data_IF_005381863493
#
_entry.id   IF_005381863493
#
_cell.length_a   1.000
_cell.length_b   1.000
_cell.length_c   1.000
_cell.angle_alpha   90.00
_cell.angle_beta   90.00
_cell.angle_gamma   90.00
#
_symmetry.space_group_name_H-M   'P 1'
#
loop_
_entity.id
_entity.type
_entity.pdbx_description
1 polymer ?
#
# COMPACT_ATOMS: atom_id res chain seq x y z
N UNK A 1 7.30 19.28 3.93
CA UNK A 1 7.02 17.81 4.08
C UNK A 1 7.65 17.62 5.63
N UNK A 2 7.50 16.11 6.13
CA UNK A 2 8.33 15.50 7.30
C UNK A 2 9.44 14.77 6.44
N UNK A 3 10.42 14.80 6.82
CA UNK A 3 11.83 13.86 6.59
C UNK A 3 12.81 13.25 7.51
N UNK A 4 12.90 12.07 7.56
CA UNK A 4 13.77 11.54 8.50
C UNK A 4 14.73 10.97 7.75
N UNK A 5 16.15 11.44 8.02
CA UNK A 5 17.29 10.35 7.39
C UNK A 5 18.05 9.51 8.38
N UNK A 6 18.20 8.22 8.12
CA UNK A 6 19.11 7.25 9.02
C UNK A 6 19.85 7.26 8.15
N UNK A 7 21.64 7.02 8.74
CA UNK A 7 22.94 7.25 8.26
C UNK A 7 22.75 5.12 8.34
N UNK A 8 23.14 4.47 7.72
CA UNK A 8 23.42 3.24 7.53
C UNK A 8 24.48 2.71 6.56
N UNK A 9 25.63 3.12 7.08
CA UNK A 9 27.11 2.59 5.84
C UNK A 9 27.31 1.74 5.93
N UNK A 10 26.86 0.48 6.07
CA UNK A 10 26.95 -0.96 6.04
C UNK A 10 27.01 -1.99 4.23
N UNK A 11 26.13 -0.80 3.49
CA UNK A 11 26.38 -1.34 1.92
C UNK A 11 25.83 -0.46 1.38
N UNK A 12 26.52 -0.20 0.37
CA UNK A 12 26.90 1.15 -0.73
C UNK A 12 25.24 1.04 -1.11
N UNK A 13 24.24 0.95 0.03
CA UNK A 13 22.59 0.75 -0.85
C UNK A 13 21.72 2.39 -0.10
N UNK A 14 20.61 2.34 -0.84
CA UNK A 14 19.69 3.39 -0.10
C UNK A 14 18.51 2.87 -0.15
N UNK A 15 17.64 3.30 0.05
CA UNK A 15 16.00 2.86 0.20
C UNK A 15 15.39 3.89 0.96
N UNK A 16 14.97 4.70 0.07
CA UNK A 16 13.75 5.86 0.10
C UNK A 16 12.42 5.51 0.45
N UNK A 17 11.84 5.49 1.54
CA UNK A 17 10.25 5.66 1.78
C UNK A 17 9.28 6.80 1.86
N UNK A 18 8.42 6.80 0.76
CA UNK A 18 7.57 8.24 0.91
C UNK A 18 6.12 7.47 1.03
N UNK A 19 5.64 7.87 2.25
CA UNK A 19 4.35 7.28 2.69
C UNK A 19 3.12 8.66 2.97
N UNK A 20 2.15 8.12 2.13
CA UNK A 20 1.37 9.43 2.01
C UNK A 20 -0.20 8.62 3.05
N UNK A 21 -0.83 9.68 3.85
CA UNK A 21 -1.68 9.33 4.92
C UNK A 21 -3.29 9.19 3.99
N UNK A 22 -3.06 8.05 3.16
CA UNK A 22 -4.37 7.60 2.04
C UNK A 22 -3.90 6.38 1.84
N UNK A 23 -5.19 5.86 2.16
CA UNK A 23 -4.99 4.07 1.91
C UNK A 23 -6.62 3.72 2.00
N UNK A 24 -6.87 1.94 1.64
CA UNK A 24 -8.13 1.71 1.44
C UNK A 24 -9.38 1.56 2.51
N UNK A 25 -9.08 2.26 3.79
CA UNK A 25 -10.20 2.79 4.49
C UNK A 25 -10.59 4.05 4.07
N UNK A 26 -9.98 4.97 3.00
CA UNK A 26 -10.31 6.28 2.24
C UNK A 26 -10.98 6.01 0.81
N UNK A 27 -10.75 5.08 0.35
CA UNK A 27 -11.74 4.16 -0.45
C UNK A 27 -13.31 4.69 -0.82
N UNK A 28 -13.88 5.33 -1.51
CA UNK A 28 -15.12 5.77 -1.80
C UNK A 28 -15.99 4.26 -1.97
N UNK A 29 -17.79 4.49 -1.39
CA UNK A 29 -18.71 3.14 -1.63
C UNK A 29 -18.32 2.90 -3.22
N UNK A 30 -18.58 1.59 -2.93
CA UNK A 30 -18.74 0.51 -4.63
C UNK A 30 -17.00 1.48 -4.90
N UNK A 31 -15.78 1.83 -4.61
CA UNK A 31 -14.64 2.21 -5.26
C UNK A 31 -13.57 1.16 -4.20
N UNK A 32 -14.21 0.21 -3.35
CA UNK A 32 -12.22 -0.60 -2.94
C UNK A 32 -11.56 -0.74 -3.49
N UNK A 33 -10.24 -0.61 -3.34
CA UNK A 33 -9.39 -0.94 -3.73
C UNK A 33 -8.81 0.52 -4.46
N UNK A 34 -9.23 1.50 -4.72
CA UNK A 34 -8.78 2.67 -5.79
C UNK A 34 -7.77 3.17 -4.89
N UNK A 35 -7.45 3.02 -3.60
CA UNK A 35 -6.29 3.59 -3.31
C UNK A 35 -5.07 2.74 -3.85
N UNK A 36 -4.94 1.31 -3.56
CA UNK A 36 -4.15 0.61 -4.55
C UNK A 36 -4.17 1.38 -5.51
N UNK A 37 -4.94 0.99 -6.47
CA UNK A 37 -4.96 0.92 -8.06
C UNK A 37 -4.24 2.88 -8.54
N UNK A 38 -4.30 3.29 -7.34
CA UNK A 38 -3.67 4.46 -7.67
C UNK A 38 -2.44 4.89 -7.57
N UNK A 39 -1.60 3.66 -6.83
CA UNK A 39 -0.24 3.06 -6.23
C UNK A 39 0.27 2.46 -7.49
N UNK A 40 -0.60 1.52 -7.91
CA UNK A 40 -0.13 0.80 -9.46
C UNK A 40 -0.15 1.98 -10.56
N UNK A 41 -0.93 2.78 -10.87
CA UNK A 41 -1.36 3.50 -11.97
C UNK A 41 -0.30 4.41 -12.24
N UNK A 42 0.28 4.94 -10.78
CA UNK A 42 1.35 6.14 -10.90
C UNK A 42 2.63 5.91 -11.00
N UNK A 43 3.10 4.60 -11.42
CA UNK A 43 4.52 3.92 -11.72
C UNK A 43 3.97 3.40 -13.27
N UNK A 44 3.16 3.73 -13.80
CA UNK A 44 3.15 3.40 -15.19
C UNK A 44 2.88 4.67 -16.15
N UNK A 45 3.38 6.12 -15.22
CA UNK A 45 3.95 7.18 -16.45
C UNK A 45 3.47 8.66 -15.46
N UNK A 46 4.48 9.21 -15.95
CA UNK A 46 4.39 10.91 -15.35
C UNK A 46 4.35 11.92 -16.33
N UNK A 47 4.16 13.15 -16.13
CA UNK A 47 3.99 14.20 -16.99
C UNK A 47 4.96 14.41 -18.09
N UNK A 48 6.15 13.74 -17.63
CA UNK A 48 7.47 13.75 -18.36
C UNK A 48 7.62 12.32 -19.20
N UNK A 49 7.12 10.95 -18.84
CA UNK A 49 7.83 10.12 -18.84
C UNK A 49 6.60 8.99 -19.23
N UNK A 50 6.90 8.13 -20.23
CA UNK A 50 5.91 6.84 -20.66
C UNK A 50 6.26 5.51 -19.37
N UNK A 51 5.46 4.60 -18.88
CA UNK A 51 5.57 3.56 -18.35
C UNK A 51 6.51 2.91 -18.77
N UNK A 52 7.38 2.71 -20.08
CA UNK A 52 8.55 2.35 -20.65
C UNK A 52 9.70 3.04 -20.30
N UNK A 53 9.41 4.38 -20.29
CA UNK A 53 11.10 5.26 -20.28
C UNK A 53 11.07 5.58 -18.64
N UNK A 54 10.15 5.40 -17.73
CA UNK A 54 10.19 5.42 -16.31
C UNK A 54 10.77 3.84 -15.88
N UNK A 55 10.41 3.00 -16.40
CA UNK A 55 11.15 1.29 -16.19
C UNK A 55 12.59 1.32 -16.80
N UNK A 56 12.72 1.60 -17.59
CA UNK A 56 14.51 1.67 -18.23
C UNK A 56 15.43 2.75 -17.39
N UNK A 57 14.34 3.87 -16.74
CA UNK A 57 15.41 4.69 -15.76
C UNK A 57 15.92 4.08 -14.67
N UNK A 58 14.98 3.48 -14.25
CA UNK A 58 14.93 2.36 -12.79
C UNK A 58 15.85 1.69 -12.72
N UNK A 59 15.75 0.46 -13.81
CA UNK A 59 16.56 -0.68 -14.37
C UNK A 59 18.54 0.27 -14.34
N UNK A 60 17.94 1.40 -15.37
CA UNK A 60 19.54 1.52 -15.76
C UNK A 60 19.99 2.48 -14.52
N UNK A 61 19.65 2.69 -13.30
CA UNK A 61 20.27 3.14 -11.92
C UNK A 61 20.50 1.74 -11.12
N UNK A 62 20.24 0.36 -11.55
CA UNK A 62 20.50 -0.65 -10.62
C UNK A 62 19.28 -0.58 -9.19
N UNK A 63 17.95 0.22 -9.25
CA UNK A 63 17.10 0.17 -8.75
C UNK A 63 15.61 -0.49 -9.13
N UNK A 64 14.81 -0.26 -8.03
CA UNK A 64 13.52 -0.88 -8.01
C UNK A 64 12.90 0.17 -7.51
N UNK A 65 11.53 0.33 -7.89
CA UNK A 65 10.62 1.30 -7.44
C UNK A 65 9.31 0.10 -7.15
N UNK A 66 8.36 0.58 -6.59
CA UNK A 66 7.01 0.13 -5.66
C UNK A 66 6.38 0.71 -5.38
N UNK A 67 5.10 0.84 -5.81
CA UNK A 67 4.06 1.71 -4.77
C UNK A 67 3.05 -0.05 -4.10
N UNK A 68 2.69 0.86 -2.94
CA UNK A 68 1.62 -0.46 -2.11
C UNK A 68 0.70 0.78 -1.46
N UNK A 69 -0.64 0.36 -1.11
CA UNK A 69 -1.56 1.03 -0.47
C UNK A 69 -2.23 0.16 0.79
N UNK A 70 -1.66 0.28 2.13
CA UNK A 70 -2.53 -0.35 2.99
C UNK A 70 -3.97 0.50 3.71
N UNK A 71 -4.19 0.06 4.77
CA UNK A 71 -5.49 0.24 5.13
C UNK A 71 -5.43 1.97 5.43
N UNK A 72 -4.85 2.47 6.11
CA UNK A 72 -4.37 3.81 6.24
C UNK A 72 -3.50 4.76 5.27
N UNK A 73 -2.58 3.92 4.94
CA UNK A 73 -1.35 4.54 3.90
C UNK A 73 -1.18 3.97 2.37
N UNK A 74 -0.57 4.90 1.64
CA UNK A 74 -0.15 4.66 0.77
C UNK A 74 1.42 4.66 0.50
N UNK A 75 2.38 3.50 0.50
CA UNK A 75 4.11 4.08 0.60
C UNK A 75 4.40 3.79 -0.56
N UNK A 76 5.60 4.72 -1.51
CA UNK A 76 5.72 4.76 -2.30
C UNK A 76 7.62 4.13 -1.75
N UNK A 77 7.92 3.11 -2.37
CA UNK A 77 9.26 2.73 -1.94
C UNK A 77 10.67 2.96 -3.45
N UNK A 78 11.53 3.85 -3.14
CA UNK A 78 12.74 3.20 -4.12
C UNK A 78 13.62 2.62 -3.51
N UNK A 79 14.78 1.69 -4.09
CA UNK A 79 15.70 1.10 -3.65
C UNK A 79 16.89 1.33 -4.57
N UNK A 80 18.28 1.10 -4.70
CA UNK A 80 19.18 1.17 -5.28
C UNK A 80 20.28 1.71 -4.71
N UNK A 81 21.61 1.79 -5.19
CA UNK A 81 22.49 2.20 -5.07
C UNK A 81 22.83 3.65 -4.30
N UNK A 82 23.77 3.92 -3.47
CA UNK A 82 23.94 5.57 -3.20
C UNK A 82 23.88 6.40 -3.80
N UNK A 83 25.08 6.01 -4.71
CA UNK A 83 25.30 6.81 -5.45
C UNK A 83 23.96 7.84 -6.52
N UNK A 84 22.97 6.70 -6.66
CA UNK A 84 21.97 7.24 -7.83
C UNK A 84 21.14 7.61 -6.80
N UNK A 85 21.06 8.16 -5.27
CA UNK A 85 20.44 8.59 -4.39
C UNK A 85 19.79 10.30 -4.92
N UNK A 86 20.37 11.14 -6.05
CA UNK A 86 19.61 12.23 -6.09
C UNK A 86 18.92 11.88 -7.46
N UNK A 87 19.44 10.91 -8.13
CA UNK A 87 18.42 10.89 -9.58
C UNK A 87 16.97 9.70 -8.98
N UNK A 88 17.61 8.69 -7.80
CA UNK A 88 16.16 8.03 -7.02
C UNK A 88 15.34 9.17 -6.60
N UNK A 89 15.54 10.17 -5.82
CA UNK A 89 14.86 10.87 -5.00
C UNK A 89 13.75 12.08 -6.30
N UNK A 90 14.43 12.35 -7.03
CA UNK A 90 14.02 12.83 -8.71
C UNK A 90 12.34 12.39 -9.34
N UNK A 91 13.15 11.23 -9.60
CA UNK A 91 12.40 9.93 -9.99
C UNK A 91 11.02 9.72 -8.81
N UNK A 92 11.20 9.55 -7.89
CA UNK A 92 10.25 9.22 -6.61
C UNK A 92 9.72 10.60 -6.14
N UNK A 93 9.95 11.68 -6.76
CA UNK A 93 9.26 12.91 -6.69
C UNK A 93 8.02 13.06 -7.68
N UNK A 94 8.61 12.53 -8.78
CA UNK A 94 8.17 12.99 -10.38
C UNK A 94 7.12 12.20 -10.23
N UNK A 95 7.27 10.52 -9.84
CA UNK A 95 6.12 9.81 -9.76
C UNK A 95 4.88 9.99 -8.79
N UNK A 96 4.92 10.33 -7.53
CA UNK A 96 4.50 10.43 -6.53
C UNK A 96 3.66 12.05 -6.87
N UNK A 97 4.02 13.06 -7.48
CA UNK A 97 3.61 14.67 -7.62
C UNK A 97 2.61 14.40 -9.33
N UNK A 98 3.01 14.21 -9.90
CA UNK A 98 2.87 14.51 -11.43
C UNK A 98 2.42 12.94 -12.34
N UNK A 99 2.00 11.91 -11.24
CA UNK A 99 1.70 10.88 -12.44
C UNK A 99 0.41 11.19 -13.28
N UNK A 100 0.60 10.69 -14.46
CA UNK A 100 -0.04 10.94 -15.63
C UNK A 100 -1.59 9.82 -15.92
N UNK A 101 -1.02 9.00 -15.15
CA UNK A 101 -2.56 7.98 -15.52
C UNK A 101 -2.69 7.87 -16.80
N UNK A 102 -2.40 6.90 -17.86
CA UNK A 102 -2.21 7.10 -19.12
C UNK A 102 -3.29 5.90 -19.06
N UNK A 103 -4.49 6.29 -20.09
CA UNK A 103 -5.72 5.45 -20.10
C UNK A 103 -5.34 3.72 -20.67
N UNK A 104 -4.38 3.66 -21.64
CA UNK A 104 -4.11 2.69 -21.86
C UNK A 104 -3.79 1.69 -20.83
N UNK A 105 -2.43 2.36 -19.95
CA UNK A 105 -2.21 2.08 -18.54
C UNK A 105 -3.32 1.34 -17.89
N UNK A 106 -4.36 2.29 -17.42
CA UNK A 106 -5.26 2.25 -17.09
C UNK A 106 -5.96 0.90 -16.81
N UNK A 107 -6.49 0.80 -18.45
CA UNK A 107 -7.43 -0.38 -19.06
C UNK A 107 -6.67 -1.38 -19.00
N UNK A 108 -4.96 -1.30 -19.38
CA UNK A 108 -4.44 -2.57 -19.00
C UNK A 108 -3.91 -3.47 -17.66
N UNK A 109 -4.10 -2.67 -16.85
CA UNK A 109 -3.84 -2.78 -15.57
C UNK A 109 -4.73 -3.17 -14.64
N UNK A 110 -6.38 -2.84 -15.65
CA UNK A 110 -7.64 -3.23 -14.68
C UNK A 110 -8.23 -4.47 -15.60
N UNK A 111 -7.64 -5.07 -16.70
CA UNK A 111 -7.62 -6.25 -17.79
C UNK A 111 -6.67 -7.35 -16.82
N UNK A 112 -5.44 -6.87 -16.29
CA UNK A 112 -4.72 -7.72 -15.50
C UNK A 112 -4.96 -8.22 -14.33
N UNK A 113 -5.64 -7.05 -13.27
CA UNK A 113 -5.57 -7.10 -12.31
C UNK A 113 -7.34 -8.21 -12.16
N UNK A 114 -8.07 -8.29 -13.01
CA UNK A 114 -9.51 -8.93 -13.18
C UNK A 114 -8.95 -10.47 -12.91
N UNK A 115 -8.04 -10.63 -14.51
CA UNK A 115 -7.60 -12.00 -13.96
C UNK A 115 -6.48 -12.59 -12.92
N UNK A 116 -6.16 -12.25 -12.26
CA UNK A 116 -4.94 -12.28 -10.96
C UNK A 116 -6.53 -12.10 -9.66
N UNK A 117 -7.39 -11.14 -9.90
CA UNK A 117 -8.48 -11.74 -8.82
C UNK A 117 -9.59 -12.94 -8.79
N UNK A 118 -9.42 -13.25 -10.21
CA UNK A 118 -10.14 -14.29 -10.85
C UNK A 118 -9.37 -15.93 -10.25
N UNK A 119 -8.18 -15.66 -10.49
CA UNK A 119 -7.20 -16.74 -10.04
C UNK A 119 -7.02 -16.86 -8.70
N UNK A 120 -7.03 -15.52 -7.96
CA UNK A 120 -7.30 -16.06 -5.96
C UNK A 120 -8.73 -16.01 -5.33
N UNK A 121 -9.53 -15.92 -5.93
CA UNK A 121 -10.75 -16.90 -5.96
C UNK A 121 -10.55 -18.10 -6.26
N UNK A 122 -9.86 -18.67 -6.74
CA UNK A 122 -9.19 -19.79 -7.11
C UNK A 122 -8.54 -20.79 -5.44
N UNK A 123 -8.35 -19.80 -4.87
CA UNK A 123 -7.29 -20.02 -3.31
C UNK A 123 -8.42 -20.39 -2.05
N UNK A 124 -8.28 -21.28 -1.18
CA UNK A 124 -9.05 -21.16 -0.04
C UNK A 124 -9.03 -20.42 0.36
N UNK A 125 -7.31 -19.67 0.83
CA UNK A 125 -6.94 -19.14 1.71
C UNK A 125 -7.77 -17.30 2.01
N UNK A 126 -7.73 -16.85 0.59
CA UNK A 126 -8.14 -16.13 -0.39
C UNK A 126 -9.27 -15.53 0.19
N UNK A 127 -9.87 -16.76 0.01
CA UNK A 127 -11.60 -16.56 0.00
C UNK A 127 -12.17 -16.54 1.68
N UNK A 128 -11.75 -17.01 2.60
CA UNK A 128 -11.30 -17.18 4.04
C UNK A 128 -11.01 -15.87 4.41
N UNK A 129 -10.05 -15.17 4.11
CA UNK A 129 -9.46 -13.74 4.52
C UNK A 129 -10.75 -13.29 4.42
N UNK A 130 -11.47 -13.07 3.04
CA UNK A 130 -12.24 -11.94 2.63
C UNK A 130 -12.71 -12.01 3.43
N UNK A 131 -14.16 -13.43 3.67
CA UNK A 131 -14.87 -13.45 4.59
C UNK A 131 -14.43 -13.07 6.26
N UNK A 132 -13.30 -13.70 6.75
CA UNK A 132 -13.18 -13.10 7.89
C UNK A 132 -13.50 -11.82 8.34
N UNK A 133 -12.68 -10.91 7.21
CA UNK A 133 -12.65 -9.08 7.22
C UNK A 133 -14.26 -9.20 7.23
N UNK A 134 -15.02 -9.28 6.43
CA UNK A 134 -16.18 -8.95 6.48
C UNK A 134 -16.59 -9.10 7.53
N UNK A 135 -16.73 -10.35 8.10
CA UNK A 135 -17.28 -11.36 9.43
C UNK A 135 -17.21 -10.38 10.72
N UNK A 136 -16.03 -9.82 10.85
CA UNK A 136 -15.24 -8.81 12.11
C UNK A 136 -15.72 -7.26 11.73
N UNK A 137 -15.70 -6.98 10.47
CA UNK A 137 -15.83 -5.44 10.33
C UNK A 137 -16.71 -4.73 9.45
N UNK A 138 -17.52 -5.80 9.21
CA UNK A 138 -19.12 -5.59 8.39
C UNK A 138 -18.98 -4.36 7.62
N UNK A 139 -19.66 -3.23 7.97
CA UNK A 139 -19.82 -1.87 6.84
C UNK A 139 -18.01 -1.15 7.32
N UNK A 140 -17.35 -0.66 8.57
CA UNK A 140 -16.65 -0.85 8.38
C UNK A 140 -15.32 -0.34 7.94
N UNK A 141 -14.56 0.36 6.65
CA UNK A 141 -13.84 0.52 5.40
C UNK A 141 -12.75 -0.45 5.80
N UNK A 142 -12.08 -1.07 6.88
CA UNK A 142 -11.23 -2.46 7.47
C UNK A 142 -11.75 -3.46 6.90
N UNK A 143 -13.05 -3.67 6.31
CA UNK A 143 -13.31 -4.85 6.07
C UNK A 143 -13.11 -4.85 4.21
N UNK A 144 -12.43 -3.80 3.56
CA UNK A 144 -11.91 -3.99 2.45
C UNK A 144 -10.73 -4.16 2.37
N UNK A 145 -10.66 -5.30 1.74
CA UNK A 145 -8.95 -6.11 1.80
C UNK A 145 -8.08 -5.40 0.63
N UNK A 146 -8.63 -4.71 -0.53
CA UNK A 146 -8.19 -4.09 -1.88
C UNK A 146 -8.89 -3.99 -3.01
N UNK A 147 -9.12 -4.35 -3.87
CA UNK A 147 -9.69 -4.36 -4.94
C UNK A 147 -10.34 -5.36 -5.08
N UNK A 148 -11.82 -5.43 -6.00
CA UNK A 148 -12.56 -6.52 -6.17
C UNK A 148 -13.42 -6.62 -7.31
N UNK A 149 -13.43 -7.78 -7.85
CA UNK A 149 -14.13 -7.95 -9.31
C UNK A 149 -15.16 -7.28 -9.35
N UNK A 150 -16.15 -6.96 -8.70
CA UNK A 150 -17.43 -6.09 -8.12
C UNK A 150 -17.18 -4.37 -8.05
N UNK A 151 -15.96 -4.28 -7.75
CA UNK A 151 -15.54 -2.90 -7.45
C UNK A 151 -14.83 -2.44 -8.64
N UNK A 152 -13.73 -3.46 -9.52
CA UNK A 152 -12.96 -2.85 -10.44
C UNK A 152 -13.49 -1.99 -11.57
N UNK A 153 -15.10 -2.68 -12.02
CA UNK A 153 -15.57 -1.82 -13.62
C UNK A 153 -15.20 -0.63 -13.08
N UNK A 154 -15.85 0.17 -11.74
CA UNK A 154 -15.99 1.65 -11.19
C UNK A 154 -14.88 2.32 -10.71
N UNK A 155 -13.41 1.83 -10.70
CA UNK A 155 -12.48 2.57 -11.10
C UNK A 155 -12.10 3.21 -12.15
N UNK A 156 -12.54 4.18 -12.34
CA UNK A 156 -11.50 5.21 -13.56
C UNK A 156 -10.37 5.99 -13.95
N UNK A 157 -10.04 6.20 -14.93
CA UNK A 157 -9.45 7.47 -14.98
C UNK A 157 -9.15 8.70 -13.65
N UNK A 158 -10.58 9.42 -13.61
CA UNK A 158 -11.18 10.53 -13.32
C UNK A 158 -11.07 10.31 -12.06
N UNK A 159 -11.26 9.14 -11.61
CA UNK A 159 -11.55 8.85 -10.17
C UNK A 159 -9.97 8.71 -9.17
N UNK A 160 -9.00 8.01 -10.23
CA UNK A 160 -7.87 7.87 -9.66
C UNK A 160 -6.92 9.05 -9.61
N UNK A 161 -7.39 10.21 -10.35
CA UNK A 161 -7.02 11.09 -10.66
C UNK A 161 -7.51 11.93 -9.34
N UNK A 162 -9.24 12.04 -9.35
CA UNK A 162 -9.49 12.96 -8.18
C UNK A 162 -8.92 12.37 -6.62
N UNK A 163 -8.65 11.35 -6.36
CA UNK A 163 -7.99 10.57 -5.33
C UNK A 163 -6.68 11.13 -5.35
N UNK A 164 -5.72 10.95 -5.97
CA UNK A 164 -4.54 11.17 -6.26
C UNK A 164 -4.41 13.00 -5.44
N UNK A 165 -5.46 13.59 -6.41
CA UNK A 165 -5.32 15.14 -6.35
C UNK A 165 -5.98 15.68 -5.26
N UNK A 166 -6.83 15.02 -4.80
CA UNK A 166 -7.92 15.16 -3.18
C UNK A 166 -6.21 14.64 -2.10
N UNK A 167 -5.47 13.71 -1.86
CA UNK A 167 -4.87 13.32 -0.70
C UNK A 167 -3.13 13.23 -0.69
N UNK A 168 -2.89 13.21 -2.43
CA UNK A 168 -1.25 13.75 -1.96
C UNK A 168 -0.87 14.59 -2.22
N UNK A 169 -0.71 15.15 -0.72
CA UNK A 169 0.11 16.23 -0.27
C UNK A 169 1.14 16.08 0.46
N UNK A 170 2.11 17.60 0.44
CA UNK A 170 3.09 17.48 1.72
C UNK A 170 2.90 17.19 3.12
N UNK A 171 1.68 18.13 3.01
CA UNK A 171 1.17 18.21 4.63
C UNK A 171 0.49 16.66 4.87
N UNK A 172 0.36 15.79 3.96
CA UNK A 172 -0.36 14.60 4.51
C UNK A 172 0.55 13.54 4.15
N UNK A 173 2.09 13.81 4.01
CA UNK A 173 3.09 12.59 3.44
C UNK A 173 4.30 12.90 4.50
N UNK A 174 5.12 11.78 4.55
CA UNK A 174 6.35 11.75 4.93
C UNK A 174 7.54 10.87 4.81
N UNK A 175 8.60 11.44 4.43
CA UNK A 175 9.85 10.83 3.69
C UNK A 175 10.90 9.67 4.64
N UNK A 176 11.23 8.94 4.49
CA UNK A 176 11.64 8.09 5.60
C UNK A 176 12.73 7.09 4.04
N UNK A 177 14.14 7.74 4.79
CA UNK A 177 15.65 7.38 3.77
C UNK A 177 16.69 6.64 4.83
N UNK A 178 16.95 5.48 4.49
CA UNK A 178 18.06 4.67 4.82
C UNK A 178 18.89 4.17 4.10
N UNK A 179 20.28 4.55 4.05
CA UNK A 179 21.46 3.66 3.64
C UNK A 179 22.16 4.77 3.86
N UNK A 180 23.32 4.12 2.73
CA UNK A 180 24.98 5.09 3.08
C UNK A 180 24.49 6.29 2.41
N UNK A 181 24.60 7.17 2.82
CA UNK A 181 24.11 8.12 2.50
C UNK A 181 24.13 9.71 3.53
N UNK A 182 25.01 10.98 4.00
CA UNK A 182 25.02 12.03 4.79
C UNK A 182 23.95 12.59 4.76
N UNK A 183 22.82 12.96 6.19
CA UNK A 183 21.63 13.49 6.28
C UNK A 183 21.61 14.76 5.98
N UNK A 184 22.44 15.30 6.03
CA UNK A 184 22.53 16.45 5.13
C UNK A 184 22.40 16.62 3.71
N UNK A 185 22.90 15.57 2.94
CA UNK A 185 22.40 15.38 1.26
C UNK A 185 21.57 14.74 1.20
N UNK A 186 20.79 13.83 2.40
CA UNK A 186 19.48 13.26 1.95
C UNK A 186 18.78 14.40 2.47
N UNK A 187 18.87 15.77 3.03
CA UNK A 187 17.99 16.90 3.24
C UNK A 187 17.91 18.06 1.83
N UNK A 188 19.11 18.26 1.57
CA UNK A 188 19.05 18.84 0.13
C UNK A 188 18.64 17.88 -1.11
N UNK A 189 18.61 16.51 -1.48
CA UNK A 189 18.11 15.85 -2.26
C UNK A 189 16.63 16.00 -2.15
N UNK A 190 15.84 15.96 -1.36
CA UNK A 190 14.68 16.29 -1.14
C UNK A 190 14.31 16.97 -0.97
N UNK A 191 14.92 18.38 -0.29
CA UNK A 191 14.30 19.73 -0.77
C UNK A 191 14.09 20.07 -2.37
N UNK A 192 15.08 19.75 -3.02
CA UNK A 192 15.69 19.85 -4.14
C UNK A 192 14.10 19.18 -5.21
N UNK A 193 13.35 17.68 -4.82
CA UNK A 193 13.04 17.18 -5.21
C UNK A 193 11.11 17.39 -4.40
N UNK A 194 11.56 17.81 -3.61
CA UNK A 194 9.81 18.04 -3.14
C UNK A 194 9.35 19.61 -2.69
N UNK A 195 10.76 20.17 -2.53
CA UNK A 195 10.52 21.43 -1.64
C UNK A 195 9.42 22.43 -2.59
N UNK A 196 9.60 22.24 -3.95
CA UNK A 196 8.12 22.75 -4.49
C UNK A 196 7.07 21.96 -4.69
N UNK A 197 6.85 21.39 -3.57
CA UNK A 197 5.51 20.67 -3.30
C UNK A 197 4.50 21.43 -3.02
N UNK A 198 3.37 21.91 -3.45
CA UNK A 198 2.21 22.96 -2.34
C UNK A 198 1.72 22.08 -1.39
N UNK A 199 1.29 23.00 -0.36
CA UNK A 199 0.75 22.42 0.64
C UNK A 199 -0.77 22.60 0.15
N UNK A 200 -1.75 21.66 0.11
CA UNK A 200 -3.40 22.41 0.31
C UNK A 200 -4.09 21.46 1.29
N UNK A 201 -5.64 21.71 1.61
CA UNK A 201 -6.37 21.33 2.47
C UNK A 201 -6.61 20.13 1.74
N UNK A 202 -6.47 18.87 2.98
CA UNK A 202 -7.01 17.44 2.89
C UNK A 202 -8.12 17.21 3.41
N UNK A 203 -8.75 16.70 3.67
CA UNK A 203 -10.38 15.97 4.08
C UNK A 203 -9.96 15.14 5.56
N UNK A 204 -10.32 15.72 6.50
CA UNK A 204 -10.49 14.88 7.89
C UNK A 204 -11.19 13.55 7.78
N UNK A 205 -11.47 12.78 7.19
CA UNK A 205 -11.77 11.40 7.24
C UNK A 205 -11.85 10.44 8.52
N UNK A 206 -12.79 11.10 8.97
CA UNK A 206 -13.09 10.51 10.64
C UNK A 206 -13.48 9.10 10.21
N UNK A 207 -12.55 7.84 10.74
CA UNK A 207 -13.02 6.64 10.81
C UNK A 207 -14.27 6.22 11.56
N UNK A 208 -15.42 5.72 10.91
CA UNK A 208 -16.66 5.14 11.77
C UNK A 208 -16.19 4.44 12.96
N UNK A 209 -17.03 4.07 14.30
CA UNK A 209 -16.43 3.74 15.17
C UNK A 209 -16.41 1.68 14.91
N UNK A 210 -15.34 1.29 15.41
CA UNK A 210 -15.40 0.29 15.59
C UNK A 210 -16.53 -0.85 15.90
N UNK A 211 -16.98 -2.06 15.38
CA UNK A 211 -17.72 -2.37 15.57
C UNK A 211 -17.88 -3.88 16.66
N UNK A 212 -18.65 -3.53 17.78
CA UNK A 212 -18.41 -4.20 19.08
C UNK A 212 -19.27 -5.54 18.63
N UNK A 213 -18.13 -6.39 18.44
CA UNK A 213 -18.26 -7.76 18.66
C UNK A 213 -18.18 -8.57 19.72
N UNK A 214 -19.84 -9.29 19.93
CA UNK A 214 -20.24 -9.70 21.18
C UNK A 214 -20.52 -11.27 20.90
N UNK A 215 -19.74 -12.17 21.76
CA UNK A 215 -20.16 -13.59 21.99
C UNK A 215 -18.88 -14.01 21.26
N UNK A 216 -19.50 -15.82 20.46
CA UNK A 216 -18.57 -16.31 19.55
C UNK A 216 -19.32 -16.20 18.38
N UNK A 217 -19.03 -16.30 16.74
CA UNK A 217 -19.77 -15.93 16.17
C UNK A 217 -18.84 -17.38 15.04
N UNK A 218 -19.40 -18.05 14.34
CA UNK A 218 -18.75 -19.24 13.65
C UNK A 218 -19.80 -18.77 12.26
N UNK A 219 -18.44 -18.77 11.22
CA UNK A 219 -19.20 -18.53 9.62
C UNK A 219 -18.74 -19.63 8.95
N UNK A 220 -19.41 -20.31 8.28
CA UNK A 220 -19.53 -21.81 7.26
C UNK A 220 -19.17 -21.12 5.72
N UNK A 221 -18.46 -21.23 5.31
CA UNK A 221 -18.47 -20.93 3.73
C UNK A 221 -17.66 -22.48 2.89
N UNK A 222 -19.05 -22.86 2.32
CA UNK A 222 -18.99 -23.88 1.79
C UNK A 222 -18.28 -23.90 -0.13
N UNK A 223 -17.08 -24.97 0.03
CA UNK A 223 -16.50 -24.67 -1.09
C UNK A 223 -16.27 -26.02 -2.01
N UNK A 224 -17.60 -26.69 -2.34
CA UNK A 224 -17.46 -28.06 -3.22
C UNK A 224 -16.25 -28.31 -3.83
N UNK A 225 -15.07 -29.00 -3.59
CA UNK A 225 -14.70 -29.95 -4.43
C UNK A 225 -12.84 -28.95 -3.84
N UNK A 226 -13.17 -28.19 -2.67
CA UNK A 226 -11.97 -28.01 -2.06
C UNK A 226 -10.93 -29.13 -1.24
N UNK A 227 -9.68 -29.55 -2.12
CA UNK A 227 -9.00 -30.40 -1.36
C UNK A 227 -8.39 -30.11 0.14
N UNK A 228 -8.25 -28.86 0.42
CA UNK A 228 -7.95 -27.92 1.88
C UNK A 228 -9.05 -26.94 2.37
N UNK A 229 -9.38 -27.39 3.29
CA UNK A 229 -10.17 -26.62 4.61
C UNK A 229 -9.05 -25.25 5.14
N UNK A 230 -9.57 -23.96 5.08
CA UNK A 230 -8.98 -22.58 5.44
C UNK A 230 -9.68 -22.68 7.21
N UNK A 231 -9.01 -22.55 8.07
CA UNK A 231 -9.62 -21.98 9.07
C UNK A 231 -9.27 -20.73 9.59
N UNK A 232 -10.25 -19.76 9.65
CA UNK A 232 -9.50 -18.46 10.35
C UNK A 232 -10.22 -18.12 11.52
N UNK A 233 -9.37 -17.49 12.54
CA UNK A 233 -9.88 -17.59 14.29
C UNK A 233 -9.22 -16.39 14.05
N UNK A 234 -9.65 -15.43 14.89
CA UNK A 234 -9.58 -13.84 15.79
C UNK A 234 -10.46 -13.15 16.37
N UNK A 235 -10.59 -12.41 17.39
CA UNK A 235 -11.16 -10.93 17.45
C UNK A 235 -10.29 -9.42 17.59
N UNK A 236 -11.28 -8.61 18.12
CA UNK A 236 -10.46 -7.31 18.20
C UNK A 236 -10.08 -7.28 19.75
N UNK A 237 -8.63 -7.04 19.20
CA UNK A 237 -7.50 -6.50 20.46
C UNK A 237 -7.49 -5.15 20.77
N UNK A 238 -6.53 -4.81 21.68
CA UNK A 238 -6.34 -3.15 21.98
C UNK A 238 -6.00 -2.74 20.97
N UNK A 239 -6.02 -1.68 20.00
CA UNK A 239 -5.68 -0.58 18.88
C UNK A 239 -4.05 -0.45 19.52
N UNK A 240 -3.29 -0.49 19.03
CA UNK A 240 -1.55 -0.36 18.70
C UNK A 240 -1.54 1.13 19.25
N UNK A 241 -1.54 1.77 20.21
CA UNK A 241 -1.02 2.69 20.92
C UNK A 241 0.97 2.94 20.49
N UNK A 242 1.38 3.86 19.86
CA UNK A 242 2.64 4.22 19.32
C UNK A 242 3.49 4.37 20.86
N UNK A 243 4.59 4.24 20.89
CA UNK A 243 5.46 3.87 22.23
C UNK A 243 6.02 4.84 22.94
N UNK A 244 6.10 5.48 24.19
CA UNK A 244 7.08 5.87 25.05
C UNK A 244 7.25 5.25 26.14
N UNK A 245 6.43 4.09 26.21
CA UNK A 245 7.10 2.74 27.38
C UNK A 245 6.35 1.48 26.49
N UNK A 246 7.15 -0.05 26.09
CA UNK A 246 7.03 -1.69 25.04
C UNK A 246 6.39 -2.75 25.30
N UNK A 247 5.43 -3.02 24.90
CA UNK A 247 5.04 -4.48 25.46
C UNK A 247 3.90 -5.31 24.24
N UNK A 248 4.38 -5.32 23.03
CA UNK A 248 3.96 -6.12 21.53
C UNK A 248 4.32 -7.19 21.01
N UNK A 249 5.53 -7.72 21.40
CA UNK A 249 6.40 -8.82 20.69
C UNK A 249 5.39 -10.11 21.35
N UNK A 250 4.33 -9.95 21.37
CA UNK A 250 3.56 -11.29 21.58
C UNK A 250 2.02 -11.47 20.29
N UNK A 251 2.07 -11.96 19.73
CA UNK A 251 0.94 -11.68 18.39
C UNK A 251 0.66 -12.35 17.16
N UNK A 252 2.10 -13.40 17.14
CA UNK A 252 2.65 -14.56 15.98
C UNK A 252 2.22 -16.01 17.04
N UNK A 253 1.04 -16.62 17.95
CA UNK A 253 1.26 -17.98 18.13
C UNK A 253 1.41 -19.01 16.86
N UNK A 254 2.27 -19.64 17.21
CA UNK A 254 2.86 -20.80 15.90
C UNK A 254 1.60 -22.00 15.76
N UNK A 255 1.31 -21.58 14.36
CA UNK A 255 0.08 -22.72 14.07
C UNK A 255 0.63 -23.90 12.98
N UNK A 256 1.34 -23.95 13.56
CA UNK A 256 2.48 -25.29 13.00
C UNK A 256 2.40 -26.88 13.95
N UNK A 257 0.85 -26.93 13.91
CA UNK A 257 0.37 -28.52 14.83
C UNK A 257 0.66 -29.30 13.72
N UNK A 258 2.04 -30.01 13.62
CA UNK A 258 2.34 -31.85 13.12
C UNK A 258 2.37 -32.44 14.07
N UNK A 259 1.82 -33.23 13.70
CA UNK A 259 0.96 -34.40 14.66
C UNK A 259 1.65 -35.46 14.78
N UNK A 260 2.86 -35.86 15.83
CA UNK A 260 3.84 -36.70 15.92
C UNK A 260 2.89 -38.52 16.06
N UNK A 261 2.42 -39.14 15.37
CA UNK A 261 1.67 -40.59 15.30
C UNK A 261 2.82 -41.52 15.80
N UNK A 262 2.55 -41.89 16.88
CA UNK A 262 3.12 -43.43 17.82
C UNK A 262 2.43 -43.37 19.10
N UNK A 263 1.37 -44.58 18.93
CA UNK A 263 1.88 -45.87 18.25
C UNK A 263 0.75 -46.60 17.05
#
# INVERSE_FOLDING_TARGET
MHVVAVRYAAVPKISAMLTVRAGLALDPAGKAGLAQFVADTAQEGTATRSSEQLKREVFGMGASLSGFAGQDSTTFQMRGLSESMPRMMALLADVVRNPAFPQAEVDLLKANTAQQLQAQMASPQAVSNKVFRQSLFGEHPYARTGLTLESLPAIERASIAAYHSTYYRPNNAFLVVIGDAAPEAVFAAAEQAFGSWARAVVPETKAPAMPVTKGRRLVFVQRPNSVQSSISVGNFTTRFRPWPRAASIVGQPMCAMTSPARR
#
